data_IF_712904889777
#
_entry.id   IF_712904889777
#
_cell.length_a   1.000
_cell.length_b   1.000
_cell.length_c   1.000
_cell.angle_alpha   90.00
_cell.angle_beta   90.00
_cell.angle_gamma   90.00
#
_symmetry.space_group_name_H-M   'P 1'
#
loop_
_entity.id
_entity.type
_entity.pdbx_description
1 polymer ?
#
# COMPACT_ATOMS: atom_id res chain seq x y z
N UNK A 1 16.43 -16.91 12.57
CA UNK A 1 16.93 -16.48 11.40
C UNK A 1 15.80 -15.63 10.45
N UNK A 2 15.26 -14.94 10.21
CA UNK A 2 14.53 -15.07 9.15
C UNK A 2 15.00 -15.96 8.15
N UNK A 3 14.30 -16.19 7.12
CA UNK A 3 14.41 -17.07 5.73
C UNK A 3 15.30 -15.76 4.85
N UNK A 4 15.72 -15.48 3.73
CA UNK A 4 16.07 -15.26 2.83
C UNK A 4 15.60 -15.33 1.77
N UNK A 5 14.95 -15.93 1.52
CA UNK A 5 13.97 -16.95 0.30
C UNK A 5 12.64 -16.74 0.54
N UNK A 6 11.87 -15.79 0.02
CA UNK A 6 10.46 -15.47 0.24
C UNK A 6 9.76 -16.28 -1.06
N UNK A 7 9.20 -17.49 -0.89
CA UNK A 7 8.02 -18.19 -2.17
C UNK A 7 6.79 -17.97 -2.26
N UNK A 8 6.30 -18.01 -3.10
CA UNK A 8 5.25 -17.15 -3.05
C UNK A 8 3.95 -17.79 -1.86
N UNK A 9 4.01 -18.79 -1.86
CA UNK A 9 3.06 -19.82 -1.01
C UNK A 9 3.60 -19.26 0.69
N UNK A 10 4.88 -19.00 0.76
CA UNK A 10 5.03 -18.65 2.20
C UNK A 10 5.00 -17.10 2.70
N UNK A 11 4.72 -16.17 1.90
CA UNK A 11 4.98 -14.72 2.34
C UNK A 11 3.36 -14.91 3.28
N UNK A 12 4.20 -14.19 4.59
CA UNK A 12 3.08 -13.76 5.41
C UNK A 12 1.92 -13.62 5.30
N UNK A 13 0.63 -13.94 5.38
CA UNK A 13 -0.32 -12.61 4.76
C UNK A 13 -1.63 -12.67 5.58
N UNK A 14 -2.39 -11.59 5.81
CA UNK A 14 -3.45 -10.98 6.62
C UNK A 14 -4.32 -10.81 5.69
N UNK A 15 -5.52 -11.33 5.86
CA UNK A 15 -7.06 -11.14 4.85
C UNK A 15 -7.86 -9.92 5.74
N UNK A 16 -8.42 -9.40 5.23
CA UNK A 16 -9.46 -8.08 5.83
C UNK A 16 -10.13 -7.87 4.90
N UNK A 17 -11.41 -7.13 5.08
CA UNK A 17 -12.62 -7.15 4.50
C UNK A 17 -12.39 -6.30 3.55
N UNK A 18 -11.24 -5.50 3.24
CA UNK A 18 -11.25 -4.50 2.09
C UNK A 18 -9.85 -5.53 1.41
N UNK A 19 -9.57 -6.88 1.44
CA UNK A 19 -8.97 -7.51 0.42
C UNK A 19 -7.34 -8.33 1.59
N UNK A 20 -5.93 -8.05 1.60
CA UNK A 20 -4.99 -8.70 2.09
C UNK A 20 -3.84 -7.53 1.84
N UNK A 21 -2.83 -7.74 2.62
CA UNK A 21 -1.64 -7.34 2.71
C UNK A 21 -0.45 -8.73 3.17
N UNK A 22 0.17 -8.58 2.12
CA UNK A 22 1.49 -9.71 2.54
C UNK A 22 2.57 -9.10 2.83
N UNK A 23 3.01 -9.34 3.75
CA UNK A 23 4.66 -8.70 4.23
C UNK A 23 5.69 -10.02 3.83
N UNK A 24 6.19 -9.26 2.61
CA UNK A 24 7.40 -9.86 1.36
C UNK A 24 8.56 -9.96 1.94
N UNK A 25 9.00 -8.34 2.37
CA UNK A 25 9.85 -7.94 3.34
C UNK A 25 9.82 -7.03 4.22
N UNK A 26 10.44 -7.49 5.19
CA UNK A 26 9.70 -6.69 6.83
C UNK A 26 10.77 -6.74 8.01
N UNK A 27 10.48 -6.12 8.94
CA UNK A 27 11.38 -6.35 10.37
C UNK A 27 11.14 -8.11 10.56
N UNK A 28 9.31 -7.94 10.50
CA UNK A 28 9.00 -9.13 11.26
C UNK A 28 8.97 -10.58 10.29
N UNK A 29 9.09 -10.45 8.87
CA UNK A 29 9.42 -11.42 7.80
C UNK A 29 11.01 -11.92 7.91
N UNK A 30 11.44 -10.96 7.22
CA UNK A 30 13.12 -10.90 6.71
C UNK A 30 13.93 -10.74 7.59
N UNK A 31 13.22 -9.95 8.74
CA UNK A 31 14.42 -8.96 9.74
C UNK A 31 14.94 -7.85 8.82
N UNK A 32 14.16 -7.01 7.67
CA UNK A 32 15.13 -5.89 6.48
C UNK A 32 14.12 -4.34 7.90
N UNK A 33 15.40 -4.11 7.90
CA UNK A 33 15.16 -2.59 8.98
C UNK A 33 15.55 -1.25 7.62
N UNK A 34 15.35 -1.75 6.22
CA UNK A 34 15.79 -0.39 5.63
C UNK A 34 14.76 -0.35 4.49
N UNK A 35 13.81 -1.38 4.04
CA UNK A 35 12.56 -1.20 3.67
C UNK A 35 11.48 -2.17 4.04
N UNK A 36 10.22 -1.85 3.10
CA UNK A 36 9.05 -2.88 3.66
C UNK A 36 8.52 -3.22 2.13
N UNK A 37 8.41 -3.99 1.65
CA UNK A 37 7.61 -4.75 0.83
C UNK A 37 6.72 -5.29 1.00
N UNK A 38 5.70 -5.16 0.35
CA UNK A 38 3.82 -5.60 0.90
C UNK A 38 3.48 -5.96 -0.71
N UNK A 39 3.01 -6.99 -0.75
CA UNK A 39 2.06 -7.59 -1.55
C UNK A 39 0.32 -7.30 -1.09
N UNK A 40 -0.27 -6.19 -1.87
CA UNK A 40 -1.68 -5.68 -1.50
C UNK A 40 -2.31 -6.28 -2.50
N UNK A 41 -3.44 -6.71 -1.82
CA UNK A 41 -4.79 -6.70 -3.38
C UNK A 41 -6.14 -5.92 -2.12
N UNK A 42 -6.60 -5.45 -3.09
CA UNK A 42 -7.71 -4.37 -2.84
C UNK A 42 -9.05 -5.33 -3.46
N UNK A 43 -9.98 -5.73 -2.48
CA UNK A 43 -11.14 -6.14 -3.63
C UNK A 43 -12.17 -5.44 -3.80
N UNK A 44 -12.99 -5.91 -5.10
CA UNK A 44 -13.58 -4.72 -5.32
C UNK A 44 -14.50 -4.02 -4.55
N UNK A 45 -14.81 -2.72 -4.98
CA UNK A 45 -15.49 -1.87 -4.39
C UNK A 45 -14.32 -1.19 -3.07
N UNK A 46 -13.46 -1.49 -2.77
CA UNK A 46 -12.30 -1.59 -1.55
C UNK A 46 -11.39 -0.37 -1.77
N UNK A 47 -10.66 -0.22 -0.76
CA UNK A 47 -9.69 1.02 -0.87
C UNK A 47 -8.32 0.65 0.33
N UNK A 48 -7.54 1.18 0.23
CA UNK A 48 -6.83 2.23 0.97
C UNK A 48 -7.13 3.67 0.99
N UNK A 49 -7.83 3.83 2.10
CA UNK A 49 -8.67 5.55 2.41
C UNK A 49 -7.39 6.32 2.25
N UNK A 50 -7.68 7.81 1.95
CA UNK A 50 -6.77 8.35 2.15
C UNK A 50 -5.69 8.83 3.67
N UNK A 51 -4.86 8.43 3.40
CA UNK A 51 -3.63 8.30 4.69
C UNK A 51 -2.28 8.78 4.33
N UNK A 52 -1.44 8.93 5.20
CA UNK A 52 -0.15 9.34 4.92
C UNK A 52 0.93 8.37 5.81
N UNK A 53 2.25 8.51 5.47
CA UNK A 53 3.23 8.09 6.06
C UNK A 53 3.96 8.75 6.60
N UNK A 54 4.23 9.57 7.91
CA UNK A 54 4.68 10.73 8.40
C UNK A 54 6.80 10.30 7.93
N UNK A 55 6.93 9.34 8.34
CA UNK A 55 8.11 8.60 8.42
C UNK A 55 8.58 8.17 7.37
N UNK A 56 8.37 8.11 6.29
CA UNK A 56 8.77 6.67 5.34
C UNK A 56 8.08 7.20 3.83
N UNK A 57 9.13 7.12 2.58
CA UNK A 57 8.83 7.22 1.41
C UNK A 57 8.22 5.84 0.77
N UNK A 58 7.36 6.06 -0.05
CA UNK A 58 6.74 5.10 -0.19
C UNK A 58 6.82 4.80 -2.31
N UNK A 59 6.93 3.84 -2.56
CA UNK A 59 6.29 3.63 -4.09
C UNK A 59 5.25 2.36 -4.31
N UNK A 60 4.18 2.95 -5.44
CA UNK A 60 3.34 1.92 -5.21
C UNK A 60 3.01 1.68 -6.70
N UNK A 61 3.11 0.02 -7.03
CA UNK A 61 3.35 -0.11 -8.23
C UNK A 61 1.73 -1.44 -8.91
N UNK A 62 1.45 -0.66 -9.56
CA UNK A 62 -0.06 -1.78 -10.20
C UNK A 62 0.45 -2.51 -11.11
N UNK A 63 0.30 -4.10 -10.28
CA UNK A 63 0.58 -5.24 -10.92
C UNK A 63 -0.76 -5.83 -11.67
N UNK A 64 -2.13 -5.74 -11.30
CA UNK A 64 -3.23 -5.99 -12.14
C UNK A 64 -4.30 -5.10 -11.81
N UNK A 65 -5.29 -5.32 -12.56
CA UNK A 65 -6.43 -5.05 -12.14
C UNK A 65 -6.05 -3.06 -12.73
N UNK A 66 -7.27 -2.27 -12.20
CA UNK A 66 -7.04 -0.52 -12.33
C UNK A 66 -7.64 -0.10 -10.74
N UNK A 67 -6.27 0.91 -10.90
CA UNK A 67 -6.73 1.78 -9.14
C UNK A 67 -7.04 3.25 -9.63
N UNK A 68 -7.79 3.59 -9.02
CA UNK A 68 -8.14 5.23 -9.00
C UNK A 68 -7.09 5.65 -7.36
N UNK A 69 -5.56 6.00 -8.33
CA UNK A 69 -4.77 6.93 -7.43
C UNK A 69 -4.80 7.87 -7.17
N UNK A 70 -5.12 8.54 -5.40
CA UNK A 70 -5.12 10.09 -5.42
C UNK A 70 -3.56 10.47 -4.64
N UNK A 71 -3.09 11.38 -5.04
CA UNK A 71 -2.08 12.11 -4.35
C UNK A 71 -2.59 13.74 -4.16
N UNK A 72 -2.21 14.03 -2.83
CA UNK A 72 -3.19 14.72 -2.17
C UNK A 72 -4.57 15.22 -3.01
N UNK A 73 -4.96 16.11 -3.89
CA UNK A 73 -6.20 16.09 -4.37
C UNK A 73 -6.44 16.10 -5.86
N UNK A 74 -4.94 15.65 -6.63
CA UNK A 74 -5.14 14.59 -7.77
C UNK A 74 -5.36 13.68 -7.85
N UNK A 75 -5.72 13.30 -8.64
CA UNK A 75 -6.14 11.50 -8.77
C UNK A 75 -5.76 11.54 -10.58
N UNK A 76 -5.10 10.22 -10.32
CA UNK A 76 -5.44 9.61 -12.44
C UNK A 76 -5.53 7.82 -12.30
N UNK A 77 -5.92 7.63 -13.13
CA UNK A 77 -6.32 6.03 -12.93
C UNK A 77 -5.08 6.05 -13.89
N UNK A 78 -4.61 4.21 -12.66
CA UNK A 78 -3.46 3.33 -13.41
C UNK A 78 -4.06 2.02 -12.98
N UNK A 79 -3.04 1.54 -14.22
CA UNK A 79 -3.73 -0.08 -15.09
C UNK A 79 -1.51 -0.57 -14.71
N UNK A 80 -1.85 -1.85 -14.97
CA UNK A 80 -0.76 -2.83 -15.02
C UNK A 80 0.48 -2.37 -15.41
N UNK A 81 1.83 -2.07 -14.99
CA UNK A 81 3.14 -1.36 -15.47
C UNK A 81 3.14 0.04 -14.99
N UNK A 82 1.70 0.74 -14.37
CA UNK A 82 1.97 1.66 -13.97
C UNK A 82 2.72 2.22 -11.97
N UNK A 83 2.62 3.28 -12.28
CA UNK A 83 3.58 3.43 -10.62
C UNK A 83 3.47 4.91 -9.89
N UNK A 84 3.53 5.09 -8.80
CA UNK A 84 3.29 6.17 -8.17
C UNK A 84 4.58 6.52 -6.62
N UNK A 85 5.30 7.46 -6.74
CA UNK A 85 6.21 8.06 -5.99
C UNK A 85 5.33 8.37 -5.01
N UNK A 86 5.58 8.81 -3.49
CA UNK A 86 4.79 8.90 -2.56
C UNK A 86 5.99 9.49 -1.59
N UNK A 87 6.18 10.87 -1.58
CA UNK A 87 7.11 11.37 -0.54
C UNK A 87 6.52 11.32 1.23
N UNK A 88 7.55 11.45 1.88
CA UNK A 88 6.67 11.16 3.34
C UNK A 88 6.27 11.71 3.32
N UNK A 89 5.03 11.84 4.72
CA UNK A 89 4.13 12.11 5.11
C UNK A 89 2.79 13.52 3.91
N UNK A 90 2.93 12.92 2.64
CA UNK A 90 2.03 13.13 1.52
C UNK A 90 1.15 12.15 1.90
N UNK A 91 -0.13 12.64 1.92
CA UNK A 91 -1.01 12.10 1.77
C UNK A 91 -1.77 11.13 0.39
N UNK A 92 -2.49 10.64 0.66
CA UNK A 92 -2.76 10.06 -0.77
C UNK A 92 -3.99 8.63 -0.35
N UNK A 93 -4.30 8.14 -1.48
CA UNK A 93 -5.19 7.09 -1.72
C UNK A 93 -5.21 6.09 -2.83
N UNK A 94 -5.16 4.65 -2.80
CA UNK A 94 -5.66 3.98 -3.65
C UNK A 94 -7.44 3.13 -3.68
N UNK A 95 -7.97 3.49 -4.84
CA UNK A 95 -9.38 3.21 -4.58
C UNK A 95 -9.94 2.50 -5.88
N UNK A 96 -10.48 0.68 -5.38
CA UNK A 96 -11.11 0.20 -6.63
C UNK A 96 -12.17 0.59 -7.22
N UNK A 97 -12.29 1.34 -7.60
CA UNK A 97 -13.67 0.97 -8.08
C UNK A 97 -14.08 0.33 -9.62
N UNK A 98 -13.48 -0.56 -9.36
CA UNK A 98 -13.73 -1.83 -10.27
C UNK A 98 -14.54 -2.87 -9.86
N UNK A 99 -15.01 -3.88 -10.60
CA UNK A 99 -15.46 -5.38 -9.88
C UNK A 99 -14.61 -6.44 -10.13
N UNK A 100 -13.16 -5.83 -10.13
CA UNK A 100 -12.15 -6.87 -10.48
C UNK A 100 -10.88 -6.74 -9.13
N UNK A 101 -10.38 -7.55 -9.12
CA UNK A 101 -9.06 -7.17 -7.97
C UNK A 101 -8.38 -6.31 -8.52
N UNK A 102 -7.67 -5.95 -7.48
CA UNK A 102 -6.52 -5.17 -7.95
C UNK A 102 -5.44 -5.70 -7.01
N UNK A 103 -4.42 -5.51 -8.14
CA UNK A 103 -3.39 -5.99 -7.39
C UNK A 103 -1.75 -5.04 -7.31
N UNK A 104 -1.44 -4.94 -6.05
CA UNK A 104 -0.57 -3.57 -6.18
C UNK A 104 0.50 -3.95 -5.60
N UNK A 105 2.07 -3.89 -5.47
CA UNK A 105 3.65 -3.84 -4.78
C UNK A 105 3.38 -2.76 -4.00
N UNK A 106 3.80 -2.51 -3.24
CA UNK A 106 3.74 -1.03 -1.85
C UNK A 106 5.20 -1.54 -1.09
N UNK A 107 6.04 -0.13 -1.66
CA UNK A 107 7.49 -0.60 -1.34
C UNK A 107 7.59 0.51 -0.30
N UNK A 108 7.98 0.76 1.04
CA UNK A 108 8.23 2.01 2.29
C UNK A 108 9.37 1.53 2.67
N UNK A 109 10.24 2.78 2.82
CA UNK A 109 11.62 2.80 3.20
C UNK A 109 11.57 4.21 3.99
N UNK A 110 12.64 3.90 5.30
CA UNK A 110 12.60 3.33 5.77
C UNK A 110 11.95 2.03 6.14
N UNK A 111 12.09 1.31 7.09
CA UNK A 111 10.77 0.63 7.94
C UNK A 111 11.02 1.38 9.20
N UNK A 112 9.97 1.30 9.52
CA UNK A 112 9.37 1.75 10.52
C UNK A 112 8.44 1.16 11.51
N UNK A 113 8.98 1.44 13.06
CA UNK A 113 8.01 0.70 14.26
C UNK A 113 8.20 -0.82 13.89
N UNK A 114 7.80 -1.34 14.58
CA UNK A 114 7.56 -2.73 14.63
C UNK A 114 7.09 -3.56 13.60
N UNK A 115 5.70 -3.57 13.17
CA UNK A 115 5.07 -4.08 12.00
C UNK A 115 5.88 -3.66 10.73
N UNK A 116 7.07 -2.50 10.92
CA UNK A 116 7.60 -2.02 9.52
C UNK A 116 7.34 -1.05 8.72
N UNK A 117 5.80 -0.63 9.06
CA UNK A 117 5.31 0.77 8.97
C UNK A 117 4.08 1.40 9.64
N UNK A 118 3.87 2.44 9.26
CA UNK A 118 2.90 2.76 10.26
C UNK A 118 1.55 3.99 9.16
N UNK A 119 1.04 4.01 9.38
CA UNK A 119 0.03 4.91 8.67
C UNK A 119 -0.98 6.02 9.40
N UNK A 120 -0.87 6.77 8.71
CA UNK A 120 -2.28 8.11 9.44
C UNK A 120 -3.20 8.35 8.87
N UNK A 121 -4.58 7.59 9.26
CA UNK A 121 -5.62 8.09 8.45
C UNK A 121 -6.66 9.57 8.28
N UNK A 122 -6.48 9.94 7.20
CA UNK A 122 -7.11 11.30 7.51
C UNK A 122 -7.65 11.14 6.58
N UNK A 123 -8.63 10.27 5.97
CA UNK A 123 -9.52 10.01 5.22
C UNK A 123 -11.26 10.99 5.69
N UNK A 124 -11.73 10.91 7.09
CA UNK A 124 -12.60 11.57 7.73
C UNK A 124 -12.60 13.42 8.08
N UNK A 125 -10.60 14.28 7.82
CA UNK A 125 -10.49 15.23 7.64
C UNK A 125 -11.03 16.08 6.22
N UNK A 126 -11.22 16.97 6.32
CA UNK A 126 -11.15 17.84 4.87
C UNK A 126 -9.59 18.56 4.89
N UNK A 127 -9.40 18.30 3.22
CA UNK A 127 -10.21 18.36 2.47
C UNK A 127 -10.48 16.89 1.58
N UNK A 128 -9.99 15.95 2.50
CA UNK A 128 -10.06 14.44 1.45
C UNK A 128 -11.34 14.00 1.66
N UNK A 129 -11.90 14.18 3.03
CA UNK A 129 -13.48 13.47 3.22
C UNK A 129 -14.56 14.03 2.01
N UNK A 130 -14.12 15.51 1.47
CA UNK A 130 -15.24 15.79 0.18
C UNK A 130 -15.22 15.24 -0.94
N UNK A 131 -13.59 14.98 -0.74
CA UNK A 131 -12.95 14.26 -2.45
C UNK A 131 -13.94 12.61 -2.86
N UNK A 132 -14.30 12.21 -2.16
CA UNK A 132 -14.61 10.33 -2.33
C UNK A 132 -16.21 10.34 -1.80
#
# INVERSE_FOLDING_TARGET
>A
MASRFVMKDEVPTETFDWGSAGMRGAPPSTGCETYVVMDVELAPGFAHAFHKHPDQDEMIVVKQGRVVQWLEQEQRELGPGDSIHVDRDIVHGSYNDTDEPVHLQVILAPAYGEGGYEAVDVSAEEPWASLR
#
